data_IF_578424967019
#
_entry.id   IF_578424967019
#
_cell.length_a   1.000
_cell.length_b   1.000
_cell.length_c   1.000
_cell.angle_alpha   90.00
_cell.angle_beta   90.00
_cell.angle_gamma   90.00
#
_symmetry.space_group_name_H-M   'P 1'
#
loop_
_entity.id
_entity.type
_entity.pdbx_description
1 polymer ?
#
# COMPACT_ATOMS: atom_id res chain seq x y z
N UNK A 1 -8.40 -17.36 51.39
CA UNK A 1 -8.95 -16.76 50.34
C UNK A 1 -7.94 -16.29 48.99
N UNK A 2 -8.00 -16.44 47.88
CA UNK A 2 -9.39 -16.32 47.09
C UNK A 2 -8.52 -14.48 46.38
N UNK A 3 -9.04 -14.65 45.20
CA UNK A 3 -9.07 -13.55 43.65
C UNK A 3 -7.85 -14.00 43.46
N UNK A 4 -8.54 -14.76 42.07
CA UNK A 4 -8.74 -15.36 40.90
C UNK A 4 -8.25 -14.44 39.76
N UNK A 5 -7.57 -14.92 39.13
CA UNK A 5 -8.14 -14.95 37.38
C UNK A 5 -8.64 -13.40 36.87
N UNK A 6 -7.42 -12.97 36.16
CA UNK A 6 -7.80 -12.62 34.50
C UNK A 6 -6.87 -13.05 33.53
N UNK A 7 -6.84 -13.49 32.94
CA UNK A 7 -6.35 -14.38 31.55
C UNK A 7 -7.20 -13.49 30.81
N UNK A 8 -6.58 -12.32 30.31
CA UNK A 8 -6.75 -11.77 29.06
C UNK A 8 -6.40 -12.25 28.09
N UNK A 9 -7.36 -12.91 27.38
CA UNK A 9 -7.28 -13.41 26.09
C UNK A 9 -7.62 -12.31 25.32
N UNK A 10 -6.31 -11.54 24.77
CA UNK A 10 -6.46 -10.77 23.54
C UNK A 10 -6.38 -12.10 22.24
N UNK A 11 -8.34 -11.90 22.33
CA UNK A 11 -8.81 -12.56 21.31
C UNK A 11 -8.70 -11.77 19.83
N UNK A 12 -7.90 -11.52 18.63
CA UNK A 12 -7.76 -11.14 18.27
C UNK A 12 -9.63 -10.84 17.14
N UNK A 13 -10.08 -10.23 17.89
CA UNK A 13 -10.89 -10.02 17.08
C UNK A 13 -11.09 -9.77 15.63
N UNK A 14 -11.44 -10.94 14.65
CA UNK A 14 -11.47 -10.43 13.79
C UNK A 14 -12.19 -9.22 12.75
N UNK A 15 -11.16 -8.09 12.12
CA UNK A 15 -12.22 -6.91 11.71
C UNK A 15 -12.68 -7.29 11.15
N UNK A 16 -14.27 -7.18 10.88
CA UNK A 16 -15.52 -7.03 10.25
C UNK A 16 -15.09 -6.13 9.23
N UNK A 17 -14.58 -5.40 9.06
CA UNK A 17 -14.31 -4.77 7.37
C UNK A 17 -13.02 -5.18 6.80
N UNK A 18 -12.51 -6.02 7.15
CA UNK A 18 -11.15 -6.58 6.42
C UNK A 18 -11.30 -8.44 6.21
N UNK A 19 -10.69 -8.80 4.61
CA UNK A 19 -10.65 -9.75 4.72
C UNK A 19 -9.64 -11.22 5.72
N UNK A 20 -9.51 -10.36 7.46
CA UNK A 20 -8.48 -11.44 8.07
C UNK A 20 -7.97 -10.72 9.26
N UNK A 21 -6.55 -10.52 9.53
CA UNK A 21 -6.35 -9.79 10.21
C UNK A 21 -6.29 -8.25 10.34
N UNK A 22 -6.60 -7.59 11.14
CA UNK A 22 -6.74 -5.83 10.72
C UNK A 22 -5.88 -4.95 10.04
N UNK A 23 -6.01 -4.27 8.89
CA UNK A 23 -4.72 -3.51 8.40
C UNK A 23 -4.45 -2.42 9.77
N UNK A 24 -4.94 -2.12 10.38
CA UNK A 24 -4.95 -1.15 11.55
C UNK A 24 -3.58 -1.15 12.08
N UNK A 25 -3.50 -2.91 12.33
CA UNK A 25 -2.85 -3.29 13.34
C UNK A 25 -0.97 -3.41 12.50
N UNK A 26 -1.32 -3.70 11.41
CA UNK A 26 -0.06 -3.47 10.49
C UNK A 26 0.54 -2.28 10.33
N UNK A 27 -0.34 -1.13 10.52
CA UNK A 27 -0.03 0.28 10.05
C UNK A 27 0.71 1.33 11.60
N UNK A 28 1.79 1.77 10.75
CA UNK A 28 1.70 3.33 11.92
C UNK A 28 1.80 4.05 11.53
N UNK A 29 1.35 5.68 12.56
CA UNK A 29 1.05 6.88 11.74
C UNK A 29 2.74 7.96 12.43
N UNK A 30 3.20 7.66 10.47
CA UNK A 30 4.15 8.43 10.90
C UNK A 30 4.83 9.61 9.30
N UNK A 31 5.88 9.76 9.36
CA UNK A 31 6.05 10.38 8.01
C UNK A 31 6.76 9.79 7.09
N UNK A 32 6.40 10.00 6.10
CA UNK A 32 7.22 9.08 5.08
C UNK A 32 8.75 9.65 4.78
N UNK A 33 9.71 8.94 4.35
CA UNK A 33 10.94 9.05 4.15
C UNK A 33 10.84 9.93 2.71
N UNK A 34 10.40 9.70 1.66
CA UNK A 34 10.13 11.06 1.07
C UNK A 34 9.27 11.99 1.22
N UNK A 35 9.89 13.20 0.45
CA UNK A 35 9.26 14.17 0.76
C UNK A 35 8.35 14.37 -0.62
N UNK A 36 7.39 15.30 -0.60
CA UNK A 36 6.49 15.90 -1.37
C UNK A 36 7.25 17.02 -1.84
N UNK A 37 6.90 17.85 -3.27
CA UNK A 37 7.80 18.63 -3.67
C UNK A 37 7.53 20.15 -2.84
N UNK A 38 9.06 20.59 -3.02
CA UNK A 38 9.55 21.52 -2.30
C UNK A 38 8.37 22.59 -1.41
N UNK A 39 7.97 22.75 -0.46
CA UNK A 39 6.49 24.02 -0.25
C UNK A 39 5.70 23.18 0.30
N UNK A 40 4.93 21.98 0.50
CA UNK A 40 4.15 21.31 0.83
C UNK A 40 4.61 21.20 2.31
N UNK A 41 3.57 21.20 3.37
CA UNK A 41 3.51 20.52 4.90
C UNK A 41 3.59 18.84 4.52
N UNK A 42 4.64 18.42 5.87
CA UNK A 42 4.69 17.34 5.90
C UNK A 42 3.65 16.93 6.47
N UNK A 43 3.11 15.42 5.51
CA UNK A 43 1.47 14.78 5.68
C UNK A 43 2.19 13.37 6.64
N UNK A 44 1.59 13.49 7.98
CA UNK A 44 1.50 11.90 8.51
C UNK A 44 0.61 11.30 7.57
N UNK A 45 0.99 9.98 7.37
CA UNK A 45 0.64 8.98 6.40
C UNK A 45 0.25 7.92 6.91
N UNK A 46 -0.44 6.83 6.64
CA UNK A 46 -0.75 5.61 7.05
C UNK A 46 1.00 4.75 6.56
N UNK A 47 1.55 4.38 6.85
CA UNK A 47 2.97 3.68 6.82
C UNK A 47 2.93 2.03 7.73
N UNK A 48 2.64 0.85 6.63
CA UNK A 48 3.20 -0.36 7.11
C UNK A 48 4.10 -0.24 8.16
N UNK A 49 4.50 -1.34 9.22
CA UNK A 49 5.70 -1.07 10.09
C UNK A 49 6.13 -2.12 10.11
N UNK A 50 5.79 -2.68 8.88
CA UNK A 50 6.98 -4.01 8.17
C UNK A 50 7.38 -3.75 6.59
N UNK A 51 8.19 -3.69 5.96
CA UNK A 51 8.13 -3.41 4.38
C UNK A 51 7.58 -4.59 3.75
N UNK A 52 6.83 -4.03 3.20
CA UNK A 52 6.32 -5.48 1.91
C UNK A 52 7.35 -5.54 0.93
N UNK A 53 8.04 -7.14 0.95
CA UNK A 53 8.87 -7.45 -0.35
C UNK A 53 8.50 -6.60 -1.71
N UNK A 54 9.33 -6.53 -2.05
CA UNK A 54 9.04 -6.08 -3.84
C UNK A 54 7.95 -5.94 -4.61
N UNK A 55 8.60 -7.91 -4.93
CA UNK A 55 8.07 -9.07 -5.62
C UNK A 55 6.48 -8.77 -5.51
N UNK A 56 5.87 -8.31 -4.37
CA UNK A 56 4.51 -8.35 -3.86
C UNK A 56 4.00 -7.19 -4.21
N UNK A 57 4.60 -6.13 -4.63
CA UNK A 57 4.49 -4.97 -5.16
C UNK A 57 3.81 -4.99 -6.56
N UNK A 58 4.38 -5.74 -7.51
CA UNK A 58 3.95 -6.43 -9.13
C UNK A 58 2.61 -7.49 -8.76
N UNK A 59 1.67 -6.68 -9.89
CA UNK A 59 0.38 -7.12 -9.36
C UNK A 59 0.23 -8.17 -10.71
N UNK A 60 0.70 -8.16 -11.85
CA UNK A 60 0.80 -8.75 -12.87
C UNK A 60 1.48 -10.18 -12.92
N UNK A 61 2.13 -10.64 -11.99
CA UNK A 61 3.36 -11.65 -11.71
C UNK A 61 3.02 -12.39 -10.41
N UNK A 62 3.18 -13.49 -10.38
CA UNK A 62 2.96 -14.24 -9.08
C UNK A 62 4.55 -14.26 -8.49
N UNK A 63 4.69 -14.67 -6.79
CA UNK A 63 5.53 -14.64 -6.24
C UNK A 63 5.80 -15.44 -5.21
N UNK A 64 6.23 -16.08 -4.21
CA UNK A 64 6.49 -16.70 -3.46
C UNK A 64 5.30 -16.30 -2.36
N UNK A 65 5.62 -15.28 -2.18
CA UNK A 65 4.82 -15.04 -0.78
C UNK A 65 3.20 -14.55 -1.32
N UNK A 66 2.76 -14.56 -2.49
CA UNK A 66 1.23 -13.88 -3.00
C UNK A 66 1.26 -14.87 -5.08
N UNK A 67 0.39 -15.73 -4.78
CA UNK A 67 0.04 -16.40 -6.65
C UNK A 67 -0.54 -15.67 -7.22
N UNK A 68 -1.66 -14.36 -6.46
CA UNK A 68 -2.54 -13.51 -7.43
C UNK A 68 -1.56 -13.03 -8.71
N UNK A 69 -2.16 -13.07 -9.77
CA UNK A 69 -1.76 -12.41 -10.86
C UNK A 69 -2.62 -11.29 -11.64
N UNK A 70 -3.92 -11.45 -10.97
CA UNK A 70 -5.22 -9.77 -11.41
C UNK A 70 -5.09 -9.12 -10.42
N UNK A 71 -5.54 -8.42 -9.91
CA UNK A 71 -6.27 -7.11 -9.58
C UNK A 71 -7.68 -7.57 -8.33
N UNK A 72 -8.67 -8.64 -9.70
CA UNK A 72 -9.91 -9.00 -8.90
C UNK A 72 -9.50 -10.06 -7.61
N UNK A 73 -8.01 -10.80 -7.72
CA UNK A 73 -8.01 -11.63 -6.87
C UNK A 73 -7.57 -11.31 -5.58
N UNK A 74 -6.94 -10.16 -5.51
CA UNK A 74 -6.65 -9.40 -4.33
C UNK A 74 -8.20 -8.94 -3.62
N UNK A 75 -9.07 -8.83 -4.16
CA UNK A 75 -10.74 -9.28 -3.70
C UNK A 75 -10.77 -7.26 -2.74
N UNK A 76 -10.39 -6.65 -3.11
CA UNK A 76 -10.34 -5.32 -2.62
C UNK A 76 -11.75 -4.80 -2.44
N UNK A 77 -11.81 -4.18 -0.94
CA UNK A 77 -13.21 -3.45 -0.33
C UNK A 77 -13.52 -2.52 -1.63
N UNK A 78 -12.60 -1.89 -1.65
CA UNK A 78 -12.73 -0.75 -2.17
C UNK A 78 -12.25 -0.16 -3.60
N UNK A 79 -12.95 -0.04 -4.79
CA UNK A 79 -12.51 0.15 -5.80
C UNK A 79 -11.37 0.91 -5.82
N UNK A 80 -9.80 0.33 -6.98
CA UNK A 80 -8.75 0.58 -6.96
C UNK A 80 -8.98 2.12 -7.78
N UNK A 81 -7.40 2.79 -7.48
CA UNK A 81 -7.26 3.93 -8.25
C UNK A 81 -6.13 3.70 -9.27
N UNK A 82 -6.54 3.77 -10.51
CA UNK A 82 -5.77 3.56 -11.78
C UNK A 82 -4.50 4.41 -12.01
N UNK A 83 -3.30 4.71 -11.98
CA UNK A 83 -2.70 5.87 -12.56
C UNK A 83 -1.52 5.76 -13.46
N UNK A 84 -1.46 5.83 -14.54
CA UNK A 84 -0.72 5.51 -15.91
C UNK A 84 -0.01 6.74 -15.87
N UNK A 85 1.51 6.29 -16.52
CA UNK A 85 2.62 7.10 -16.27
C UNK A 85 3.40 6.14 -17.16
N UNK A 86 4.29 6.90 -17.84
CA UNK A 86 5.53 6.45 -18.84
C UNK A 86 6.35 5.34 -17.88
N UNK A 87 6.70 6.38 -16.76
CA UNK A 87 7.87 6.29 -16.05
C UNK A 87 7.88 6.53 -13.89
N UNK A 88 8.51 5.97 -13.30
CA UNK A 88 8.23 6.56 -11.63
C UNK A 88 8.51 7.62 -11.57
N UNK A 89 8.21 8.87 -11.20
CA UNK A 89 8.71 10.17 -11.15
C UNK A 89 8.23 10.67 -9.47
N UNK A 90 8.97 11.10 -8.98
CA UNK A 90 8.94 11.69 -7.38
C UNK A 90 7.52 13.23 -7.46
N UNK A 91 6.79 13.33 -8.49
CA UNK A 91 5.57 13.92 -8.78
C UNK A 91 4.94 13.15 -8.37
N UNK A 92 4.21 11.52 -8.50
CA UNK A 92 3.68 10.55 -7.81
C UNK A 92 3.63 10.71 -6.16
N UNK A 93 4.89 11.13 -5.72
CA UNK A 93 4.69 11.05 -4.64
C UNK A 93 3.25 12.62 -4.06
N UNK A 94 3.54 13.11 -4.93
CA UNK A 94 2.08 13.96 -4.52
C UNK A 94 0.60 13.70 -4.43
N UNK A 95 0.48 12.80 -5.20
CA UNK A 95 -0.48 12.11 -5.27
C UNK A 95 -0.77 10.83 -4.38
N UNK A 96 0.31 10.03 -3.95
CA UNK A 96 0.39 9.01 -2.94
C UNK A 96 0.29 9.90 -1.33
N UNK A 97 1.14 10.46 -0.80
CA UNK A 97 0.88 11.05 0.12
C UNK A 97 -0.58 11.74 0.74
N UNK A 98 -1.32 12.38 0.02
CA UNK A 98 -2.66 12.75 0.97
C UNK A 98 -3.94 11.44 0.29
N UNK A 99 -3.36 10.77 -0.58
CA UNK A 99 -5.04 9.46 -0.24
C UNK A 99 -4.00 8.43 0.77
N UNK A 100 -3.15 8.35 1.82
CA UNK A 100 -2.57 7.74 2.53
C UNK A 100 -2.51 8.47 4.32
N UNK A 101 -2.73 9.60 3.82
CA UNK A 101 -2.59 10.58 5.20
C UNK A 101 -3.60 9.88 6.32
N UNK A 102 -3.21 10.64 7.33
CA UNK A 102 -3.19 9.45 8.65
C UNK A 102 -4.95 10.30 8.62
N UNK A 103 -5.61 11.36 8.34
CA UNK A 103 -6.89 11.85 8.38
C UNK A 103 -7.56 11.06 7.98
N UNK A 104 -7.26 9.93 6.73
CA UNK A 104 -8.27 9.21 5.83
C UNK A 104 -8.82 8.17 6.64
N UNK A 105 -9.65 7.72 6.57
CA UNK A 105 -10.24 6.53 7.61
C UNK A 105 -9.11 5.21 7.22
N UNK A 106 -8.98 4.22 7.61
CA UNK A 106 -7.55 3.25 7.21
C UNK A 106 -8.11 2.11 6.36
N UNK A 107 -10.18 2.12 6.60
CA UNK A 107 -10.07 1.20 5.80
C UNK A 107 -11.33 1.72 4.48
N UNK A 108 -11.15 2.80 4.65
CA UNK A 108 -11.82 3.81 2.84
C UNK A 108 -10.49 3.99 2.39
N UNK A 109 -9.39 3.63 2.56
CA UNK A 109 -8.23 3.63 1.81
C UNK A 109 -8.32 2.87 0.35
N UNK A 110 -8.30 3.58 -0.88
CA UNK A 110 -8.38 3.05 -2.25
C UNK A 110 -7.46 2.37 -2.80
N UNK A 111 -7.25 0.77 -2.58
CA UNK A 111 -5.84 0.64 -3.87
C UNK A 111 -5.53 1.51 -4.46
N UNK A 112 -4.19 2.00 -4.84
CA UNK A 112 -3.32 2.51 -5.80
C UNK A 112 -2.89 1.53 -6.88
N UNK A 113 -2.98 1.21 -8.11
CA UNK A 113 -1.88 0.82 -9.27
C UNK A 113 -1.75 1.71 -9.86
N UNK A 114 -0.39 1.69 -10.25
CA UNK A 114 0.33 2.10 -11.14
C UNK A 114 0.85 1.36 -12.61
N UNK A 115 0.44 1.82 -13.62
CA UNK A 115 0.00 1.18 -14.46
C UNK A 115 1.64 1.96 -15.34
N UNK A 116 2.60 1.24 -15.61
CA UNK A 116 3.68 1.85 -16.16
C UNK A 116 3.78 1.35 -17.85
N UNK A 117 4.84 2.18 -18.16
CA UNK A 117 5.16 2.26 -19.76
C UNK A 117 6.66 1.84 -19.86
N UNK A 118 7.12 0.79 -19.16
CA UNK A 118 8.65 0.27 -18.81
C UNK A 118 9.16 0.09 -20.37
N UNK A 119 9.49 1.06 -21.14
CA UNK A 119 9.82 0.97 -22.82
C UNK A 119 11.33 0.10 -22.71
N UNK A 120 12.26 0.42 -22.24
CA UNK A 120 13.98 0.15 -21.72
C UNK A 120 13.78 -0.66 -20.34
N UNK A 121 13.31 -0.79 -19.28
CA UNK A 121 13.90 -1.45 -18.14
C UNK A 121 12.12 -2.32 -17.62
N UNK A 122 12.84 -3.82 -17.47
CA UNK A 122 12.06 -4.36 -16.36
C UNK A 122 11.48 -4.32 -15.18
N UNK A 123 12.09 -3.31 -14.67
CA UNK A 123 11.08 -3.05 -13.58
C UNK A 123 11.58 -1.24 -13.53
N UNK A 124 10.54 -1.13 -12.72
CA UNK A 124 10.75 0.19 -12.13
C UNK A 124 11.95 0.98 -10.87
N UNK A 125 12.23 2.57 -11.03
CA UNK A 125 13.68 2.72 -9.84
C UNK A 125 13.15 1.80 -8.91
N UNK A 126 14.07 1.41 -8.29
CA UNK A 126 14.71 0.37 -7.25
C UNK A 126 14.16 1.40 -6.16
N UNK A 127 14.74 2.71 -5.81
CA UNK A 127 14.56 3.55 -4.83
C UNK A 127 12.97 3.80 -4.70
N UNK A 128 12.08 4.15 -5.84
CA UNK A 128 10.71 4.48 -5.65
C UNK A 128 10.04 3.15 -4.85
N UNK A 129 10.38 2.03 -5.93
CA UNK A 129 9.67 1.22 -4.88
C UNK A 129 9.72 0.87 -3.62
N UNK A 130 10.91 1.04 -2.93
CA UNK A 130 11.23 0.66 -1.64
C UNK A 130 10.32 1.39 -0.98
N UNK A 131 10.50 2.98 -1.57
CA UNK A 131 9.92 4.22 -0.79
C UNK A 131 8.51 3.79 -0.74
N UNK A 132 7.63 3.54 -1.50
CA UNK A 132 6.27 2.80 -1.82
C UNK A 132 5.60 1.73 -1.16
N UNK A 133 7.22 0.74 -0.71
CA UNK A 133 7.05 -0.49 -0.21
C UNK A 133 6.49 -0.56 1.09
N UNK A 134 6.36 0.94 1.87
CA UNK A 134 5.88 1.18 3.19
C UNK A 134 4.49 1.73 3.08
N UNK A 135 3.64 1.70 2.11
CA UNK A 135 2.57 2.37 1.95
C UNK A 135 1.54 0.86 1.62
N UNK A 136 0.20 1.38 2.22
CA UNK A 136 -0.39 0.46 2.21
C UNK A 136 -0.96 0.31 0.84
N UNK A 137 -1.55 -1.05 0.24
CA UNK A 137 -2.42 -0.99 -0.83
C UNK A 137 -2.00 -0.12 -2.00
N UNK A 138 -0.77 -0.07 -2.30
CA UNK A 138 0.08 0.74 -3.27
C UNK A 138 0.67 -0.72 -4.34
N UNK A 139 0.07 -0.81 -5.21
CA UNK A 139 1.30 -1.89 -6.55
C UNK A 139 1.43 -0.83 -7.96
N UNK A 140 2.02 -2.01 -8.50
CA UNK A 140 2.53 -1.85 -10.18
C UNK A 140 1.96 -2.62 -10.94
N UNK A 141 1.87 -2.44 -12.24
CA UNK A 141 2.14 -3.64 -13.39
C UNK A 141 2.73 -2.94 -14.32
N UNK A 142 2.93 -3.52 -15.23
CA UNK A 142 3.53 -2.94 -16.86
C UNK A 142 2.43 -3.19 -17.79
N UNK A 143 2.63 -2.02 -18.63
CA UNK A 143 1.58 -2.10 -19.47
C UNK A 143 1.32 -0.68 -19.79
N UNK A 144 0.22 -0.38 -21.03
CA UNK A 144 -0.18 0.83 -21.90
C UNK A 144 -1.76 1.37 -21.59
N UNK A 145 -1.93 1.93 -21.62
CA UNK A 145 -3.43 2.21 -22.13
C UNK A 145 -3.57 2.83 -23.32
N UNK A 146 -4.16 1.92 -24.47
CA UNK A 146 -4.20 1.89 -25.89
C UNK A 146 -5.70 2.80 -25.93
N UNK A 147 -6.00 3.61 -26.62
CA UNK A 147 -7.12 4.38 -26.98
C UNK A 147 -7.50 3.46 -28.64
#
# INVERSE_FOLDING_TARGET
GQGDSSSDSELDEACTKCNGPCIQQKIQRTYPQVRTYIGTSNTVCHMLKEKRPLCCLQLDKPCEHCPYTSAYEYRWTNKPIILAADRTSSGMYNLIIPLRAYYRPVHELHPIVLLLELEDADSPNPAFLDAISYFPGIYWMQGTISV
#
